data_IF_438537213898
#
_entry.id   IF_438537213898
#
_cell.length_a   1.000
_cell.length_b   1.000
_cell.length_c   1.000
_cell.angle_alpha   90.00
_cell.angle_beta   90.00
_cell.angle_gamma   90.00
#
_symmetry.space_group_name_H-M   'P 1'
#
loop_
_entity.id
_entity.type
_entity.pdbx_description
1 polymer ?
#
# COMPACT_ATOMS: atom_id res chain seq x y z
N UNK A 1 13.76 15.03 -12.97
CA UNK A 1 13.64 14.73 -11.96
C UNK A 1 11.53 14.10 -12.59
N UNK A 2 11.61 12.71 -12.39
CA UNK A 2 10.40 12.56 -12.81
C UNK A 2 9.87 11.96 -11.80
N UNK A 3 8.27 12.26 -11.57
CA UNK A 3 7.54 11.45 -10.21
C UNK A 3 6.17 10.88 -11.15
N UNK A 4 6.26 9.43 -10.53
CA UNK A 4 4.90 8.33 -11.20
C UNK A 4 4.24 8.66 -10.32
N UNK A 5 2.69 8.71 -10.43
CA UNK A 5 1.73 8.72 -9.40
C UNK A 5 0.97 7.49 -9.53
N UNK A 6 1.06 6.48 -8.71
CA UNK A 6 0.29 4.97 -8.91
C UNK A 6 -0.77 5.13 -7.82
N UNK A 7 -1.91 5.22 -8.29
CA UNK A 7 -3.40 5.05 -7.49
C UNK A 7 -3.76 3.60 -7.89
N UNK A 8 -4.30 3.13 -6.94
CA UNK A 8 -5.20 1.47 -6.59
C UNK A 8 -6.60 2.35 -5.66
N UNK A 9 -7.14 0.58 -5.54
CA UNK A 9 -8.00 1.01 -4.14
C UNK A 9 -8.47 -0.74 -4.31
N UNK A 10 -8.78 -0.75 -2.60
CA UNK A 10 -9.13 -2.66 -2.67
C UNK A 10 -10.29 -2.49 -1.75
N UNK A 11 -10.96 -3.33 -1.39
CA UNK A 11 -12.27 -3.32 -0.71
C UNK A 11 -11.66 -4.83 0.54
N UNK A 12 -12.01 -4.74 1.49
CA UNK A 12 -11.51 -6.16 2.17
C UNK A 12 -13.19 -7.01 2.52
N UNK A 13 -13.06 -8.10 3.29
CA UNK A 13 -13.97 -8.49 3.20
C UNK A 13 -14.25 -9.52 4.52
N UNK A 14 -15.48 -9.67 5.30
CA UNK A 14 -14.82 -10.80 6.24
C UNK A 14 -13.84 -10.79 7.00
N UNK A 15 -12.45 -9.87 7.05
CA UNK A 15 -11.61 -10.42 8.00
C UNK A 15 -10.76 -10.83 6.86
N UNK A 16 -10.80 -10.94 5.62
CA UNK A 16 -9.71 -11.34 5.04
C UNK A 16 -8.68 -10.88 4.32
N UNK A 17 -7.67 -11.11 4.24
CA UNK A 17 -6.53 -10.56 3.61
C UNK A 17 -7.10 -10.26 2.65
N UNK A 18 -7.05 -9.30 1.54
CA UNK A 18 -7.13 -8.73 0.76
C UNK A 18 -6.11 -7.87 -0.25
N UNK A 19 -6.17 -7.86 -1.22
CA UNK A 19 -4.60 -7.14 -2.46
C UNK A 19 -4.88 -6.86 -3.56
N UNK A 20 -3.90 -5.89 -3.87
CA UNK A 20 -4.13 -5.22 -5.17
C UNK A 20 -2.35 -5.25 -5.76
N UNK A 21 -2.31 -4.93 -7.08
CA UNK A 21 -1.33 -5.04 -7.21
C UNK A 21 -0.54 -3.85 -8.28
N UNK A 22 0.31 -3.14 -8.47
CA UNK A 22 1.32 -2.27 -9.38
C UNK A 22 2.13 -2.88 -9.86
N UNK A 23 2.24 -1.94 -10.87
CA UNK A 23 3.54 -2.02 -11.40
C UNK A 23 4.40 -0.39 -11.97
N UNK A 24 5.67 -0.91 -11.04
CA UNK A 24 6.38 0.26 -11.24
C UNK A 24 7.58 0.43 -12.61
N UNK A 25 7.91 1.62 -12.92
CA UNK A 25 9.04 1.13 -14.14
C UNK A 25 9.97 1.32 -13.66
N UNK A 26 10.77 2.26 -12.41
CA UNK A 26 11.94 1.73 -11.30
C UNK A 26 11.91 3.14 -10.97
N UNK A 27 12.83 3.73 -9.79
CA UNK A 27 12.64 4.62 -9.03
C UNK A 27 13.01 4.67 -7.69
N UNK A 28 12.87 5.51 -6.78
CA UNK A 28 12.94 5.50 -5.44
C UNK A 28 11.23 5.97 -4.83
N UNK A 29 11.00 5.09 -4.13
CA UNK A 29 9.37 5.54 -3.32
C UNK A 29 9.32 6.59 -2.55
N UNK A 30 8.81 7.60 -2.64
CA UNK A 30 8.89 8.90 -2.12
C UNK A 30 7.94 8.81 -1.15
N UNK A 31 6.63 7.99 -0.77
CA UNK A 31 5.28 7.98 -0.35
C UNK A 31 4.83 6.65 -0.11
N UNK A 32 3.96 6.01 0.60
CA UNK A 32 3.36 5.12 0.61
C UNK A 32 1.86 6.32 1.42
N UNK A 33 0.93 6.05 0.70
CA UNK A 33 -0.38 6.91 1.15
C UNK A 33 -1.58 5.53 1.37
N UNK A 34 -1.82 4.64 2.34
CA UNK A 34 -3.16 4.29 2.23
C UNK A 34 -4.31 4.58 3.75
N UNK A 35 -5.47 4.86 2.40
CA UNK A 35 -6.26 5.42 3.54
C UNK A 35 -7.52 4.56 3.43
N UNK A 36 -8.20 4.82 4.23
CA UNK A 36 -9.43 3.39 4.82
C UNK A 36 -10.48 5.03 4.58
N UNK A 37 -11.90 4.34 3.97
CA UNK A 37 -12.82 5.46 4.01
C UNK A 37 -13.63 5.70 5.18
N UNK A 38 -13.27 4.98 6.06
CA UNK A 38 -13.87 5.53 7.94
C UNK A 38 -12.39 5.51 8.55
N UNK A 39 -12.14 6.51 9.01
CA UNK A 39 -11.33 7.47 9.45
C UNK A 39 -10.98 6.52 11.14
N UNK A 40 -11.83 5.72 11.29
CA UNK A 40 -11.65 5.06 12.91
C UNK A 40 -11.51 3.26 12.30
N UNK A 41 -11.20 3.26 11.05
CA UNK A 41 -10.86 1.64 10.74
C UNK A 41 -9.71 1.49 11.04
N UNK A 42 -9.44 0.34 11.75
CA UNK A 42 -7.87 -0.30 12.06
C UNK A 42 -7.33 -1.14 10.95
N UNK A 43 -6.02 -0.99 10.61
CA UNK A 43 -5.75 -2.30 9.62
C UNK A 43 -4.04 -2.49 9.80
N UNK A 44 -3.51 -3.61 8.89
CA UNK A 44 -2.11 -3.50 8.64
C UNK A 44 -1.89 -3.95 7.53
N UNK A 45 -0.68 -3.67 7.09
CA UNK A 45 -0.57 -3.39 5.55
C UNK A 45 1.14 -3.92 5.40
N UNK A 46 1.25 -4.71 4.23
CA UNK A 46 2.71 -5.25 3.99
C UNK A 46 2.97 -4.80 2.20
N UNK A 47 3.53 -5.04 1.60
CA UNK A 47 4.51 -4.76 0.16
C UNK A 47 5.21 -6.14 -0.01
N UNK A 48 4.73 -7.02 -1.11
CA UNK A 48 5.92 -7.77 -1.48
C UNK A 48 5.92 -7.86 -3.14
N UNK A 49 7.44 -8.03 -3.17
CA UNK A 49 7.90 -8.19 -4.94
C UNK A 49 7.44 -9.08 -5.82
N UNK A 50 7.82 -9.25 -6.72
CA UNK A 50 7.14 -10.22 -7.56
C UNK A 50 7.96 -11.73 -7.77
N UNK A 51 8.60 -12.08 -6.43
CA UNK A 51 9.70 -12.97 -5.92
C UNK A 51 8.71 -13.22 -4.79
N UNK A 52 7.78 -12.86 -4.29
CA UNK A 52 6.98 -13.09 -3.29
C UNK A 52 7.82 -12.75 -1.22
N UNK A 53 9.10 -12.24 -1.86
CA UNK A 53 9.80 -11.02 -1.35
C UNK A 53 8.92 -10.11 -0.59
N UNK A 54 9.14 -9.80 0.94
CA UNK A 54 8.15 -8.47 1.42
C UNK A 54 9.49 -7.56 1.90
N UNK A 55 8.86 -6.19 1.20
CA UNK A 55 9.62 -5.70 0.80
C UNK A 55 9.48 -3.87 1.96
N UNK A 56 8.34 -4.33 2.43
CA UNK A 56 8.15 -3.52 3.41
C UNK A 56 6.88 -3.85 3.93
N UNK A 57 6.65 -3.20 5.86
CA UNK A 57 5.45 -3.75 7.07
C UNK A 57 5.39 -2.74 7.71
N UNK A 58 4.20 -2.74 7.65
CA UNK A 58 3.94 -1.27 8.39
C UNK A 58 2.87 -2.00 9.91
N UNK A 59 3.28 -1.96 10.54
CA UNK A 59 2.25 -2.03 11.87
C UNK A 59 1.13 -1.36 11.57
N UNK A 60 0.06 -1.49 12.68
CA UNK A 60 -1.31 -1.52 12.50
C UNK A 60 -1.19 -0.12 12.66
N UNK A 61 -2.08 0.92 11.75
CA UNK A 61 -2.99 2.05 11.85
C UNK A 61 -4.67 1.84 11.94
N UNK A 62 -4.51 3.44 12.13
CA UNK A 62 -6.28 4.03 12.61
C UNK A 62 -6.52 4.87 11.44
N UNK A 63 -7.23 4.34 10.16
CA UNK A 63 -7.91 5.13 9.47
C UNK A 63 -6.90 5.15 8.11
N UNK A 64 -5.65 5.82 8.25
CA UNK A 64 -4.82 6.32 7.29
C UNK A 64 -3.22 6.23 7.56
N UNK A 65 -2.59 4.96 6.26
CA UNK A 65 -1.19 5.02 6.66
C UNK A 65 -0.64 5.98 5.48
N UNK A 66 0.26 6.79 6.16
CA UNK A 66 0.80 7.80 5.55
C UNK A 66 2.30 8.33 5.41
N UNK A 67 3.52 7.17 4.51
CA UNK A 67 4.97 7.13 5.30
C UNK A 67 5.62 7.68 4.29
N UNK A 68 6.23 8.72 4.51
CA UNK A 68 7.29 9.68 3.57
C UNK A 68 8.83 8.51 3.39
N UNK A 69 9.31 7.97 2.50
CA UNK A 69 9.74 7.15 2.65
C UNK A 69 11.17 7.26 1.45
N UNK A 70 12.22 6.30 1.27
CA UNK A 70 13.08 6.47 0.38
C UNK A 70 13.08 4.81 0.48
N UNK A 71 12.92 3.82 -0.33
CA UNK A 71 13.04 2.68 -0.95
C UNK A 71 13.01 2.30 -2.61
N UNK A 72 13.92 2.14 -2.93
CA UNK A 72 14.00 1.50 -4.18
C UNK A 72 12.79 0.39 -4.65
N UNK A 73 12.06 1.30 -5.73
CA UNK A 73 11.25 0.11 -6.57
C UNK A 73 11.45 -0.01 -8.29
N UNK A 74 11.37 -1.23 -8.00
CA UNK A 74 11.22 -1.32 -9.88
C UNK A 74 10.73 -2.51 -9.87
N UNK A 75 9.87 -2.58 -10.94
CA UNK A 75 8.93 -4.04 -11.81
C UNK A 75 7.68 -4.15 -10.99
N UNK A 76 6.78 -5.52 -10.57
CA UNK A 76 5.56 -5.64 -9.93
C UNK A 76 5.59 -5.70 -8.13
N UNK A 77 4.74 -5.21 -7.82
CA UNK A 77 4.66 -5.37 -6.51
C UNK A 77 2.51 -5.63 -6.02
N UNK A 78 2.62 -6.44 -5.11
CA UNK A 78 1.10 -6.74 -4.44
C UNK A 78 1.48 -6.04 -3.13
N UNK A 79 0.64 -5.39 -3.06
CA UNK A 79 0.54 -4.64 -1.57
C UNK A 79 -1.06 -5.44 -0.74
N UNK A 80 -0.68 -5.86 0.26
CA UNK A 80 -1.73 -6.61 1.13
C UNK A 80 -1.82 -5.59 2.59
N UNK A 81 -3.87 -5.53 2.64
CA UNK A 81 -4.18 -5.20 3.74
C UNK A 81 -4.80 -6.43 4.44
N UNK A 82 -4.69 -6.22 5.89
CA UNK A 82 -5.17 -7.37 6.55
C UNK A 82 -5.71 -6.66 7.84
N UNK A 83 -6.68 -7.60 8.54
CA UNK A 83 -7.12 -7.55 10.07
C UNK A 83 -7.61 -6.27 9.61
N UNK A 84 -8.74 -6.00 8.92
CA UNK A 84 -9.24 -4.48 8.71
C UNK A 84 -10.40 -4.61 9.54
N UNK A 85 -10.48 -3.61 10.56
CA UNK A 85 -11.79 -3.50 11.40
C UNK A 85 -12.37 -2.69 11.68
N UNK A 86 -13.54 -2.23 11.54
CA UNK A 86 -14.31 -2.57 10.13
C UNK A 86 -14.07 -3.38 8.99
N UNK A 87 -14.61 -3.99 7.96
CA UNK A 87 -13.90 -4.18 6.63
C UNK A 87 -14.50 -2.44 5.98
N UNK A 88 -13.45 -2.33 5.14
CA UNK A 88 -13.75 -0.76 4.55
C UNK A 88 -13.24 -0.99 2.78
N UNK A 89 -12.85 -0.10 2.32
CA UNK A 89 -12.27 0.32 1.11
C UNK A 89 -11.45 0.87 0.84
N UNK A 90 -10.52 0.84 0.73
CA UNK A 90 -8.69 1.53 1.15
C UNK A 90 -8.24 2.48 -0.32
N UNK A 91 -8.10 3.45 -0.30
CA UNK A 91 -7.65 3.84 -1.20
C UNK A 91 -5.87 3.89 -0.98
N UNK A 92 -5.26 3.44 -2.32
CA UNK A 92 -3.43 3.25 -2.77
C UNK A 92 -3.34 4.54 -3.33
N UNK A 93 -1.43 4.47 -2.86
CA UNK A 93 -0.85 6.22 -3.27
C UNK A 93 0.58 5.70 -3.21
N UNK A 94 1.01 5.85 -3.95
CA UNK A 94 2.09 5.80 -4.44
C UNK A 94 2.90 6.67 -5.20
N UNK A 95 4.07 7.51 -4.73
CA UNK A 95 4.97 8.39 -5.37
C UNK A 95 5.81 7.88 -5.45
N UNK A 96 6.84 7.49 -7.02
CA UNK A 96 7.38 7.10 -7.27
C UNK A 96 8.40 8.12 -7.81
N UNK A 97 9.37 8.89 -7.36
CA UNK A 97 10.78 9.57 -8.33
C UNK A 97 11.67 8.57 -9.47
N UNK A 98 11.70 9.15 -10.51
CA UNK A 98 12.66 8.64 -11.18
C UNK A 98 14.14 8.56 -10.71
#
# INVERSE_FOLDING_TARGET
MTIYQFRSSVTTSAGATSATSLKVPGGICRQVLISASTNTTVFLSYIVDDKGIEVSRYGQQTGELNDITAFPMSGAYTVYITNASPDDTFSLYFAVEE
#
